data_IF_109920005841
#
_entry.id   IF_109920005841
#
_cell.length_a   1.000
_cell.length_b   1.000
_cell.length_c   1.000
_cell.angle_alpha   90.00
_cell.angle_beta   90.00
_cell.angle_gamma   90.00
#
_symmetry.space_group_name_H-M   'P 1'
#
loop_
_entity.id
_entity.type
_entity.pdbx_description
1 polymer ?
#
# COMPACT_ATOMS: atom_id res chain seq x y z
N UNK A 1 -32.84 15.45 -1.44
CA UNK A 1 -31.72 14.93 -0.38
C UNK A 1 -30.84 13.83 -0.85
N UNK A 2 -29.77 14.44 -1.62
CA UNK A 2 -28.66 14.01 -1.84
C UNK A 2 -27.94 13.61 -0.74
N UNK A 3 -27.63 11.92 -1.26
CA UNK A 3 -27.12 11.22 -0.01
C UNK A 3 -25.58 11.62 -0.29
N UNK A 4 -24.76 11.23 1.02
CA UNK A 4 -23.34 11.41 1.06
C UNK A 4 -22.79 10.44 0.57
N UNK A 5 -21.31 10.51 0.06
CA UNK A 5 -20.71 9.34 0.19
C UNK A 5 -20.25 8.71 1.47
N UNK A 6 -20.33 7.00 1.55
CA UNK A 6 -19.62 6.48 2.61
C UNK A 6 -18.47 6.29 2.86
N UNK A 7 -17.53 6.66 1.90
CA UNK A 7 -16.14 6.63 2.09
C UNK A 7 -15.29 7.56 0.03
N UNK A 8 -13.86 7.23 0.19
CA UNK A 8 -13.28 7.75 -1.09
C UNK A 8 -12.48 7.03 -1.56
N UNK A 9 -11.70 6.42 -2.55
CA UNK A 9 -10.53 6.09 -2.83
C UNK A 9 -9.90 6.75 -3.93
N UNK A 10 -8.38 6.64 -3.69
CA UNK A 10 -7.93 7.17 -3.91
C UNK A 10 -7.12 6.40 -5.36
N UNK A 11 -6.82 6.57 -6.21
CA UNK A 11 -5.73 5.92 -6.73
C UNK A 11 -4.45 6.59 -7.78
N UNK A 12 -3.08 6.13 -7.14
CA UNK A 12 -2.42 7.16 -7.94
C UNK A 12 -1.43 5.90 -9.10
N UNK A 13 -0.44 6.00 -9.59
CA UNK A 13 0.21 6.00 -10.47
C UNK A 13 1.80 6.95 -10.08
N UNK A 14 3.24 6.04 -9.65
CA UNK A 14 4.02 6.90 -9.08
C UNK A 14 4.70 6.43 -10.33
N UNK A 15 6.16 7.15 -10.62
CA UNK A 15 7.18 7.15 -11.66
C UNK A 15 8.20 7.54 -10.89
N UNK A 16 9.39 7.23 -11.58
CA UNK A 16 11.00 7.49 -11.15
C UNK A 16 11.00 7.20 -9.34
N UNK A 17 10.39 6.06 -9.12
CA UNK A 17 10.71 5.87 -7.63
C UNK A 17 11.79 5.43 -7.67
N UNK A 18 12.52 5.38 -6.91
CA UNK A 18 13.92 4.47 -6.37
C UNK A 18 13.22 3.27 -6.31
N UNK A 19 13.85 2.38 -7.38
CA UNK A 19 13.78 0.78 -7.47
C UNK A 19 14.54 0.09 -6.25
N UNK A 20 15.16 0.16 -6.10
CA UNK A 20 15.58 -0.70 -4.30
C UNK A 20 14.58 -0.56 -3.47
N UNK A 21 13.68 0.84 -3.37
CA UNK A 21 12.64 1.03 -2.34
C UNK A 21 11.63 0.37 -3.15
N UNK A 22 11.23 -0.05 -4.11
CA UNK A 22 10.41 -1.17 -4.46
C UNK A 22 10.28 -2.31 -4.61
N UNK A 23 11.34 -2.77 -4.13
CA UNK A 23 12.07 -4.31 -4.36
C UNK A 23 12.09 -4.57 -2.76
N UNK A 24 12.25 -3.66 -1.64
CA UNK A 24 12.27 -4.09 -0.46
C UNK A 24 10.70 -4.30 0.49
N UNK A 25 10.80 -5.57 0.53
CA UNK A 25 9.09 -5.98 0.96
C UNK A 25 8.86 -5.54 2.50
N UNK A 26 10.05 -5.45 2.84
CA UNK A 26 9.61 -4.70 4.41
C UNK A 26 9.11 -3.37 4.29
N UNK A 27 10.14 -3.39 3.76
CA UNK A 27 9.84 -0.96 3.87
C UNK A 27 8.99 -0.90 3.34
N UNK A 28 8.57 -1.82 2.50
CA UNK A 28 6.62 -1.27 2.03
C UNK A 28 6.06 -1.59 2.34
N UNK A 29 6.00 -2.69 3.77
CA UNK A 29 5.06 -3.52 5.02
C UNK A 29 4.94 -1.66 5.33
N UNK A 30 5.92 -1.47 6.03
CA UNK A 30 6.34 -0.23 6.87
C UNK A 30 5.75 0.93 6.71
N UNK A 31 5.88 1.18 5.24
CA UNK A 31 5.31 2.56 4.96
C UNK A 31 3.89 2.27 4.58
N UNK A 32 3.22 1.12 4.29
CA UNK A 32 2.01 0.98 4.23
C UNK A 32 0.94 0.90 5.82
N UNK A 33 1.46 0.39 6.44
CA UNK A 33 0.80 0.32 7.94
C UNK A 33 1.18 1.28 8.43
N UNK A 34 2.45 2.75 8.05
CA UNK A 34 1.94 3.78 8.52
C UNK A 34 1.36 4.98 8.27
N UNK A 35 0.72 4.56 6.68
CA UNK A 35 0.06 5.27 6.06
C UNK A 35 -0.95 5.44 6.43
N UNK A 36 -1.44 4.09 7.12
CA UNK A 36 -2.98 3.40 7.54
C UNK A 36 -2.80 4.11 9.06
N UNK A 37 -2.05 4.47 10.38
CA UNK A 37 -2.05 4.65 11.10
C UNK A 37 -2.00 6.03 11.47
N UNK A 38 -1.44 6.65 10.51
CA UNK A 38 -1.51 8.40 10.18
C UNK A 38 -2.78 8.96 9.38
N UNK A 39 -3.64 8.21 9.57
CA UNK A 39 -5.00 8.41 8.51
C UNK A 39 -5.56 7.91 9.60
N UNK A 40 -5.65 7.46 11.11
CA UNK A 40 -5.97 7.26 12.22
C UNK A 40 -7.19 6.20 12.40
N UNK A 41 -6.99 4.82 11.30
CA UNK A 41 -7.52 3.97 11.16
C UNK A 41 -6.27 2.71 11.87
N UNK A 42 -6.87 1.82 12.18
CA UNK A 42 -6.96 0.50 12.87
C UNK A 42 -5.75 -0.38 11.54
N UNK A 43 -5.12 -1.29 12.08
CA UNK A 43 -4.85 -2.75 10.84
C UNK A 43 -5.38 -3.64 11.07
N UNK A 44 -6.46 -4.28 10.78
CA UNK A 44 -6.88 -5.75 10.78
C UNK A 44 -6.08 -6.71 10.06
N UNK A 45 -5.58 -6.45 8.96
CA UNK A 45 -4.86 -7.61 8.14
C UNK A 45 -3.80 -6.85 7.06
N UNK A 46 -2.43 -7.66 7.44
CA UNK A 46 -1.84 -7.23 6.16
C UNK A 46 -0.84 -8.83 5.71
N UNK A 47 -0.54 -8.62 4.06
CA UNK A 47 -0.73 -9.24 3.54
C UNK A 47 0.32 -8.85 2.42
N UNK A 48 1.56 -9.81 1.90
CA UNK A 48 2.15 -8.92 1.43
C UNK A 48 3.01 -10.45 0.33
N UNK A 49 3.65 -10.06 -1.23
CA UNK A 49 3.41 -11.38 -1.71
C UNK A 49 5.33 -10.45 -2.38
N UNK A 50 5.97 -11.34 -2.69
CA UNK A 50 7.25 -11.24 -3.55
C UNK A 50 7.52 -11.98 -4.46
N UNK A 51 7.71 -11.58 -5.90
CA UNK A 51 8.01 -12.42 -6.77
C UNK A 51 9.31 -12.06 -7.64
N UNK A 52 10.36 -13.03 -7.36
CA UNK A 52 11.40 -12.55 -8.06
C UNK A 52 11.71 -12.73 -9.48
N UNK A 53 12.83 -12.60 -10.28
CA UNK A 53 12.79 -13.28 -12.11
C UNK A 53 12.71 -11.37 -12.36
N UNK A 54 13.41 -11.87 -14.10
CA UNK A 54 13.10 -10.41 -14.51
C UNK A 54 12.31 -9.20 -14.67
N UNK A 55 10.82 -9.70 -14.78
CA UNK A 55 9.53 -8.95 -14.46
C UNK A 55 8.85 -8.95 -12.57
N UNK A 56 9.92 -9.02 -11.81
CA UNK A 56 9.89 -9.13 -10.46
C UNK A 56 9.15 -8.22 -9.86
N UNK A 57 8.64 -8.36 -8.33
CA UNK A 57 8.37 -7.28 -7.63
C UNK A 57 7.07 -7.29 -6.27
N UNK A 58 6.89 -6.47 -5.54
CA UNK A 58 6.07 -6.42 -4.71
C UNK A 58 5.16 -6.25 -4.27
N UNK A 59 3.88 -6.50 -4.13
CA UNK A 59 2.41 -6.58 -3.68
C UNK A 59 2.54 -6.50 -2.30
N UNK A 60 1.55 -5.63 -1.64
CA UNK A 60 1.46 -5.42 -0.59
C UNK A 60 0.12 -4.71 -0.17
N UNK A 61 -0.51 -5.51 0.59
CA UNK A 61 -2.45 -4.70 1.15
C UNK A 61 -2.83 -5.09 2.57
N UNK A 62 -3.10 -3.52 3.33
CA UNK A 62 -3.24 -3.33 4.14
C UNK A 62 -4.59 -3.17 3.98
N UNK A 63 -5.76 -4.19 4.90
CA UNK A 63 -6.99 -3.75 5.81
C UNK A 63 -6.99 -3.25 6.48
N UNK A 64 -7.24 -1.96 6.57
CA UNK A 64 -7.72 -1.10 8.04
C UNK A 64 -9.03 -1.64 8.53
#
# INVERSE_FOLDING_TARGET
MSASPIGKHVYANLYDVDPEVLADEGRLVELIVGAVREEGAEVVEVKSWSFGGRKGGVSVIAIP
#
